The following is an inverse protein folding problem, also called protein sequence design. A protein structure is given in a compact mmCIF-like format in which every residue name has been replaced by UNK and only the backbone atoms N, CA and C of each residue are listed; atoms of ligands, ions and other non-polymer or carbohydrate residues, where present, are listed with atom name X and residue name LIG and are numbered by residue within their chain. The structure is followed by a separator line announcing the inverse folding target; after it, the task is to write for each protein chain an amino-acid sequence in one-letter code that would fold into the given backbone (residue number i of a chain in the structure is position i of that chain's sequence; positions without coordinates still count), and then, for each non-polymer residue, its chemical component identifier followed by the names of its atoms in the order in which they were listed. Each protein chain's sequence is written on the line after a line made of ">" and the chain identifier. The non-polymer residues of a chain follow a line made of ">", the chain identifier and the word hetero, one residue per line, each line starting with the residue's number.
data_IF_574150454682
#
_entry.id   IF_574150454682
#
_cell.length_a   1.000
_cell.length_b   1.000
_cell.length_c   1.000
_cell.angle_alpha   90.00
_cell.angle_beta   90.00
_cell.angle_gamma   90.00
#
_symmetry.space_group_name_H-M   'P 1'
#
loop_
_entity.id
_entity.type
_entity.pdbx_description
1 polymer ?
#
# COMPACT_ATOMS: atom_id res chain seq x y z
N UNK A 1 18.85 -46.27 -1.94
CA UNK A 1 19.41 -45.20 -1.34
C UNK A 1 17.76 -44.78 -0.80
N UNK A 2 16.79 -45.36 0.08
CA UNK A 2 15.46 -45.18 -0.27
C UNK A 2 14.63 -45.24 1.34
N UNK A 3 14.90 -46.17 1.96
CA UNK A 3 14.66 -46.36 3.19
C UNK A 3 14.65 -45.33 4.80
N UNK A 4 15.63 -44.39 4.43
CA UNK A 4 14.94 -43.18 5.06
C UNK A 4 14.51 -41.62 4.43
N UNK A 5 14.38 -41.98 3.23
CA UNK A 5 13.66 -41.16 2.59
C UNK A 5 12.10 -41.19 2.70
N UNK A 6 11.57 -43.00 3.02
CA UNK A 6 10.11 -42.92 3.17
C UNK A 6 9.70 -42.64 4.63
N UNK A 7 10.59 -43.26 5.35
CA UNK A 7 10.43 -42.77 7.28
C UNK A 7 10.20 -41.59 7.72
N UNK A 8 11.01 -40.60 6.30
CA UNK A 8 10.84 -39.02 6.57
C UNK A 8 9.59 -38.74 6.07
N UNK A 9 9.17 -39.06 5.35
CA UNK A 9 7.92 -39.04 4.68
C UNK A 9 6.42 -39.34 5.76
N UNK A 10 7.12 -40.73 5.92
CA UNK A 10 5.96 -40.76 7.18
C UNK A 10 5.81 -40.17 8.24
N UNK A 11 6.82 -40.04 8.82
CA UNK A 11 6.93 -38.63 9.60
C UNK A 11 6.06 -37.42 9.23
N UNK A 12 6.23 -37.09 8.30
CA UNK A 12 5.81 -35.68 7.38
C UNK A 12 4.48 -35.98 7.18
N UNK A 13 3.89 -37.18 7.30
CA UNK A 13 2.14 -37.14 7.21
C UNK A 13 1.55 -36.70 8.65
N UNK A 14 2.44 -37.18 9.37
CA UNK A 14 1.79 -37.02 11.06
C UNK A 14 0.96 -35.39 11.11
N UNK A 15 -0.64 -35.73 11.68
CA UNK A 15 -1.27 -34.65 11.69
C UNK A 15 -0.50 -33.23 12.36
N UNK A 16 0.99 -33.63 13.12
CA UNK A 16 1.36 -32.68 13.59
C UNK A 16 2.12 -31.81 12.93
N UNK A 17 2.93 -32.83 12.31
CA UNK A 17 3.73 -32.02 10.97
C UNK A 17 2.70 -31.01 10.04
N UNK A 18 1.85 -32.02 9.56
CA UNK A 18 1.18 -30.83 9.17
C UNK A 18 0.79 -29.85 9.08
N UNK A 19 0.23 -29.70 10.37
CA UNK A 19 -0.07 -28.05 11.48
C UNK A 19 1.20 -27.62 11.37
N UNK A 20 1.70 -27.98 11.51
CA UNK A 20 3.36 -27.11 11.40
C UNK A 20 4.01 -26.46 10.18
N UNK A 21 3.70 -27.55 9.17
CA UNK A 21 4.19 -27.08 7.94
C UNK A 21 3.24 -25.72 7.24
N UNK A 22 1.81 -26.22 7.42
CA UNK A 22 0.72 -25.36 6.93
C UNK A 22 0.63 -23.68 7.57
N UNK A 23 0.68 -24.14 9.18
CA UNK A 23 1.45 -22.75 9.64
C UNK A 23 2.32 -22.12 9.17
N UNK A 24 3.45 -22.83 8.99
CA UNK A 24 4.60 -22.43 8.35
C UNK A 24 4.79 -21.38 6.97
N UNK A 25 4.11 -22.17 6.28
CA UNK A 25 3.38 -21.92 4.93
C UNK A 25 2.54 -20.33 4.77
N UNK A 26 1.71 -20.30 6.11
CA UNK A 26 0.89 -19.17 5.54
C UNK A 26 1.57 -18.28 6.36
N UNK A 27 2.01 -18.41 7.54
CA UNK A 27 3.12 -17.45 7.88
C UNK A 27 4.35 -16.66 6.83
N UNK A 28 4.94 -17.41 5.88
CA UNK A 28 5.50 -17.04 4.81
C UNK A 28 4.54 -16.28 4.16
N UNK A 29 3.20 -17.10 3.72
CA UNK A 29 2.32 -16.13 2.66
C UNK A 29 1.98 -14.64 3.17
N UNK A 30 1.95 -14.50 4.61
CA UNK A 30 1.34 -13.47 5.19
C UNK A 30 2.73 -12.34 5.27
N UNK A 31 3.90 -13.13 5.47
CA UNK A 31 5.07 -12.19 5.40
C UNK A 31 5.08 -11.42 3.82
N UNK A 32 4.96 -12.06 2.97
CA UNK A 32 5.01 -11.89 1.05
C UNK A 32 3.79 -11.00 1.11
N UNK A 33 2.41 -11.11 1.76
CA UNK A 33 1.75 -10.37 1.63
C UNK A 33 1.65 -8.73 2.20
N UNK A 34 2.24 -8.94 3.52
CA UNK A 34 2.47 -7.65 4.18
C UNK A 34 3.92 -6.68 3.37
N UNK A 35 4.61 -7.26 2.93
CA UNK A 35 5.53 -7.19 2.31
C UNK A 35 5.35 -6.29 0.88
N UNK A 36 4.37 -6.90 -0.15
CA UNK A 36 4.12 -6.43 -1.35
C UNK A 36 3.13 -5.29 -0.89
N UNK A 37 2.19 -5.34 -0.01
CA UNK A 37 1.28 -4.30 0.49
C UNK A 37 1.88 -2.97 0.77
N UNK A 38 3.21 -3.55 1.49
CA UNK A 38 4.11 -2.38 2.54
C UNK A 38 4.92 -1.89 0.74
N UNK A 39 5.32 -2.54 -0.04
CA UNK A 39 5.77 -1.81 -1.33
C UNK A 39 4.88 -1.11 -2.50
N UNK A 40 4.05 -1.30 -2.36
CA UNK A 40 2.69 -1.03 -3.08
C UNK A 40 2.80 0.34 -2.33
N UNK A 41 2.40 0.28 -0.98
CA UNK A 41 2.17 1.62 -0.41
C UNK A 41 3.34 2.22 -0.55
N UNK A 42 4.28 2.02 -0.35
CA UNK A 42 5.98 2.82 -0.44
C UNK A 42 6.01 3.61 -1.86
N UNK A 43 5.58 2.68 -2.85
CA UNK A 43 5.06 3.63 -4.06
C UNK A 43 3.85 4.50 -3.74
N UNK A 44 2.76 4.32 -3.15
CA UNK A 44 1.64 5.20 -2.72
C UNK A 44 2.22 5.90 -1.53
N UNK A 45 3.76 6.24 -1.28
CA UNK A 45 3.84 7.32 -0.43
C UNK A 45 4.70 8.32 -1.35
N UNK A 46 5.61 7.37 -2.28
CA UNK A 46 5.65 8.48 -3.58
C UNK A 46 4.77 9.52 -4.21
N UNK A 47 3.80 8.39 -4.48
CA UNK A 47 2.34 8.55 -4.81
C UNK A 47 1.19 8.90 -4.84
N UNK A 48 1.50 9.27 -3.26
CA UNK A 48 0.38 10.00 -2.54
C UNK A 48 0.87 11.20 -3.51
N UNK A 49 -0.11 11.58 -4.93
CA UNK A 49 -0.26 12.87 -5.11
C UNK A 49 -0.43 13.83 -4.14
N UNK A 50 0.63 14.27 -4.06
CA UNK A 50 0.62 15.76 -3.15
C UNK A 50 -0.73 16.73 -3.57
N UNK A 51 -1.69 17.03 -2.35
CA UNK A 51 -2.10 18.21 -2.82
C UNK A 51 -2.08 19.02 -3.95
N UNK A 52 -1.10 19.28 -3.96
CA UNK A 52 -0.08 19.83 -4.97
C UNK A 52 -0.43 19.19 -7.02
N UNK A 53 0.08 18.06 -6.77
CA UNK A 53 -0.48 17.50 -8.08
C UNK A 53 -1.92 16.51 -8.46
N UNK A 54 -2.49 16.76 -7.32
CA UNK A 54 -4.20 16.77 -7.63
C UNK A 54 -4.54 18.18 -8.00
N UNK A 55 -4.51 19.00 -7.27
CA UNK A 55 -4.72 20.32 -7.44
C UNK A 55 -3.69 20.88 -9.25
N UNK A 56 -2.85 20.25 -9.59
CA UNK A 56 -2.89 20.99 -10.81
C UNK A 56 -3.40 19.58 -11.97
N UNK A 57 -3.84 18.72 -11.43
CA UNK A 57 -4.73 17.97 -12.61
C UNK A 57 -6.14 18.25 -12.46
N UNK A 58 -6.84 18.51 -10.96
CA UNK A 58 -7.98 19.43 -11.24
C UNK A 58 -7.94 20.95 -12.43
N UNK A 59 -6.95 22.06 -12.49
CA UNK A 59 -6.38 22.98 -13.14
C UNK A 59 -6.82 22.72 -14.47
N UNK A 60 -6.09 21.29 -14.86
CA UNK A 60 -6.28 20.79 -16.63
C UNK A 60 -7.46 20.60 -16.79
N UNK A 61 -8.46 19.69 -15.68
CA UNK A 61 -9.62 19.12 -15.89
C UNK A 61 -10.77 20.95 -16.09
N UNK A 62 -10.24 21.51 -15.45
CA UNK A 62 -10.69 23.07 -15.45
C UNK A 62 -10.68 24.09 -16.69
N UNK A 63 -9.27 23.68 -17.09
CA UNK A 63 -8.85 24.56 -18.48
C UNK A 63 -9.76 23.63 -19.94
N UNK A 64 -10.35 22.47 -20.11
CA UNK A 64 -10.31 21.77 -20.56
C UNK A 64 -11.65 21.66 -20.27
N UNK A 65 -12.41 22.25 -19.49
CA UNK A 65 -13.80 22.35 -19.27
C UNK A 65 -14.76 21.70 -19.11
N UNK A 66 -14.31 20.31 -18.21
CA UNK A 66 -15.29 19.55 -17.87
C UNK A 66 -15.18 19.58 -16.32
N UNK A 67 -14.89 21.09 -15.81
CA UNK A 67 -14.76 21.69 -14.08
C UNK A 67 -15.46 23.12 -14.29
N UNK A 68 -16.80 23.10 -13.74
CA UNK A 68 -17.42 24.57 -13.24
C UNK A 68 -16.05 25.15 -12.35
N UNK A 69 -16.11 26.89 -12.70
CA UNK A 69 -15.62 27.90 -11.82
C UNK A 69 -15.81 27.76 -10.08
N UNK A 70 -16.84 27.25 -10.35
CA UNK A 70 -18.09 27.06 -8.87
C UNK A 70 -17.26 25.54 -8.44
N UNK A 71 -17.09 24.72 -8.78
CA UNK A 71 -16.28 23.54 -8.78
C UNK A 71 -14.74 23.16 -8.59
N UNK A 72 -14.17 23.94 -9.11
CA UNK A 72 -12.83 24.67 -8.95
C UNK A 72 -12.44 25.31 -7.38
N UNK A 73 -13.48 26.37 -7.43
CA UNK A 73 -13.20 27.00 -6.07
C UNK A 73 -13.33 26.24 -4.78
N UNK A 74 -14.30 25.61 -4.93
CA UNK A 74 -14.53 24.37 -3.58
C UNK A 74 -12.91 23.15 -3.48
N UNK A 75 -12.61 22.91 -4.46
CA UNK A 75 -11.81 21.82 -4.34
C UNK A 75 -10.40 22.44 -3.67
N UNK A 76 -10.53 23.63 -4.53
CA UNK A 76 -9.34 24.50 -4.39
C UNK A 76 -9.55 25.01 -2.76
N UNK A 77 -10.43 25.36 -2.26
CA UNK A 77 -10.34 25.20 -0.34
C UNK A 77 -10.03 23.90 0.39
N UNK A 78 -10.63 22.81 -0.31
CA UNK A 78 -10.60 22.09 0.14
C UNK A 78 -8.92 21.26 0.42
N UNK A 79 -8.45 21.44 -0.90
CA UNK A 79 -6.93 20.81 -0.97
C UNK A 79 -6.35 21.87 -0.71
N UNK A 80 -6.28 23.39 -0.43
CA UNK A 80 -5.43 24.25 -0.19
C UNK A 80 -4.88 23.93 1.58
N UNK A 81 -6.59 23.55 1.94
CA UNK A 81 -6.33 23.04 3.61
C UNK A 81 -5.26 22.34 3.82
N UNK A 82 -5.52 20.76 3.12
CA UNK A 82 -5.10 19.63 3.09
C UNK A 82 -3.49 19.91 2.63
N UNK A 83 -3.45 21.12 1.94
CA UNK A 83 -1.79 21.15 1.41
C UNK A 83 -1.01 21.77 2.61
N UNK A 84 -1.38 23.35 3.40
CA UNK A 84 -1.42 23.32 4.31
C UNK A 84 -1.06 22.76 5.81
N UNK A 85 -1.64 21.61 5.89
CA UNK A 85 -1.55 20.69 7.00
C UNK A 85 -0.15 19.88 6.71
N UNK A 86 0.14 19.14 5.20
CA UNK A 86 1.24 18.62 4.51
C UNK A 86 2.63 19.51 4.56
N UNK A 87 2.61 20.75 4.41
CA UNK A 87 3.51 21.78 4.76
C UNK A 87 3.87 21.81 6.13
N UNK A 88 2.88 21.91 7.21
CA UNK A 88 3.19 21.74 8.76
C UNK A 88 3.56 20.72 9.33
N UNK A 89 3.20 19.49 9.17
CA UNK A 89 3.61 18.27 9.23
C UNK A 89 4.75 18.19 8.51
N UNK A 90 5.30 18.52 7.32
CA UNK A 90 6.88 18.01 6.91
C UNK A 90 7.62 19.29 7.60
N UNK A 91 7.35 20.31 7.71
CA UNK A 91 8.21 21.77 8.31
C UNK A 91 8.52 21.28 9.98
N UNK A 92 7.44 20.61 10.90
CA UNK A 92 7.57 20.11 12.34
C UNK A 92 8.66 18.97 12.59
N UNK A 93 9.59 18.98 12.15
CA UNK A 93 10.44 17.80 12.68
C UNK A 93 12.05 18.73 11.72
N UNK A 94 11.88 19.95 13.02
CA UNK A 94 13.24 20.32 13.32
C UNK A 94 13.40 20.31 15.07
#
# INVERSE_FOLDING_TARGET
>A
MDVRVRSVIDFLQTPVAQIVLTVTMLFILLVVGYYVVRKFRDQSKEDQLSANDLLTNFREMHDEGDISDAEFRVIKSVLGDQLRQELKDAGGDS
#
